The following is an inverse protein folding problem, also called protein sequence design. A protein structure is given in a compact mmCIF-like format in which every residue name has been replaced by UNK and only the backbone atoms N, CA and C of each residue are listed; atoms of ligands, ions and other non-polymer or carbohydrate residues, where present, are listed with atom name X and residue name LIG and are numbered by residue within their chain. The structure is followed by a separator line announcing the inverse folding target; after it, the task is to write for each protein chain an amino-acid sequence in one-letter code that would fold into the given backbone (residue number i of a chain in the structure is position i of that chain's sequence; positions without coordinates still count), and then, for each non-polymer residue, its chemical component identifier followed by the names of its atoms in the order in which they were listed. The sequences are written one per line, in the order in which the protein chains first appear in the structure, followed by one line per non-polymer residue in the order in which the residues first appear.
data_IF_678577876177
#
_entry.id   IF_678577876177
#
_cell.length_a   1.000
_cell.length_b   1.000
_cell.length_c   1.000
_cell.angle_alpha   90.00
_cell.angle_beta   90.00
_cell.angle_gamma   90.00
#
_symmetry.space_group_name_H-M   'P 1'
#
loop_
_entity.id
_entity.type
_entity.pdbx_description
1 polymer ?
#
# COMPACT_ATOMS: atom_id res chain seq x y z
N UNK A 1 -43.61 16.45 -18.76
CA UNK A 1 -43.43 15.15 -18.53
C UNK A 1 -41.73 15.38 -19.44
N UNK A 2 -41.90 15.65 -20.97
CA UNK A 2 -40.56 15.20 -21.70
C UNK A 2 -39.31 16.11 -20.99
N UNK A 3 -39.47 17.83 -20.82
CA UNK A 3 -39.08 18.80 -20.84
C UNK A 3 -38.36 18.55 -19.19
N UNK A 4 -38.91 17.97 -18.53
CA UNK A 4 -38.45 17.85 -17.07
C UNK A 4 -37.79 16.84 -16.91
N UNK A 5 -37.50 15.74 -17.60
CA UNK A 5 -36.86 14.20 -17.70
C UNK A 5 -35.42 14.95 -18.57
N UNK A 6 -35.49 15.74 -19.37
CA UNK A 6 -34.56 16.59 -19.82
C UNK A 6 -34.06 17.39 -18.99
N UNK A 7 -34.05 18.13 -18.09
CA UNK A 7 -34.09 18.92 -16.91
C UNK A 7 -32.96 18.16 -15.96
N UNK A 8 -33.92 16.71 -15.78
CA UNK A 8 -33.37 16.13 -14.48
C UNK A 8 -32.31 15.17 -15.45
N UNK A 9 -31.89 14.34 -16.73
CA UNK A 9 -31.12 14.32 -17.03
C UNK A 9 -29.93 15.10 -17.20
N UNK A 10 -29.74 16.45 -17.46
CA UNK A 10 -28.91 17.58 -17.02
C UNK A 10 -28.21 17.61 -16.11
N UNK A 11 -28.93 17.50 -15.22
CA UNK A 11 -29.00 17.64 -13.71
C UNK A 11 -27.89 16.67 -13.25
N UNK A 12 -27.90 15.16 -13.48
CA UNK A 12 -27.60 14.09 -13.36
C UNK A 12 -25.95 14.12 -14.17
N UNK A 13 -26.06 14.77 -15.43
CA UNK A 13 -24.58 14.84 -16.15
C UNK A 13 -23.71 15.91 -15.25
N UNK A 14 -24.44 16.38 -15.07
CA UNK A 14 -23.40 17.67 -14.10
C UNK A 14 -22.94 17.23 -13.11
N UNK A 15 -23.91 16.28 -12.19
CA UNK A 15 -23.60 15.89 -10.52
C UNK A 15 -22.55 15.08 -11.25
N UNK A 16 -22.67 13.90 -12.41
CA UNK A 16 -21.48 13.05 -12.48
C UNK A 16 -20.06 13.35 -13.10
N UNK A 17 -20.32 14.71 -13.85
CA UNK A 17 -18.78 15.46 -14.40
C UNK A 17 -18.17 16.20 -13.04
N UNK A 18 -19.34 16.48 -12.15
CA UNK A 18 -18.56 17.28 -10.97
C UNK A 18 -18.20 16.10 -9.79
N UNK A 19 -18.55 14.89 -9.59
CA UNK A 19 -18.24 14.00 -9.17
C UNK A 19 -16.81 13.24 -9.72
N UNK A 20 -16.91 13.28 -11.32
CA UNK A 20 -14.77 13.20 -11.07
C UNK A 20 -14.52 13.57 -11.13
N UNK A 21 -14.55 15.06 -11.80
CA UNK A 21 -13.50 16.21 -11.03
C UNK A 21 -13.05 16.26 -9.19
N UNK A 22 -13.85 15.85 -8.80
CA UNK A 22 -13.31 15.45 -6.98
C UNK A 22 -12.91 14.13 -7.32
N UNK A 23 -13.11 13.31 -7.77
CA UNK A 23 -12.12 12.10 -8.06
C UNK A 23 -10.42 12.33 -8.66
N UNK A 24 -10.69 13.08 -9.90
CA UNK A 24 -9.28 13.08 -10.49
C UNK A 24 -8.92 14.46 -9.10
N UNK A 25 -9.10 14.95 -8.54
CA UNK A 25 -8.47 15.91 -7.62
C UNK A 25 -8.06 15.27 -6.22
N UNK A 26 -8.53 14.14 -5.94
CA UNK A 26 -8.67 13.00 -4.99
C UNK A 26 -7.08 11.97 -5.14
N UNK A 27 -6.99 11.74 -6.83
CA UNK A 27 -6.12 10.90 -6.41
C UNK A 27 -4.99 11.67 -6.88
N UNK A 28 -4.98 13.07 -7.44
CA UNK A 28 -3.49 13.56 -6.91
C UNK A 28 -3.11 13.58 -5.93
N UNK A 29 -4.08 14.05 -4.85
CA UNK A 29 -3.79 14.43 -3.97
C UNK A 29 -2.78 12.76 -3.23
N UNK A 30 -3.61 11.51 -3.55
CA UNK A 30 -3.21 10.49 -2.97
C UNK A 30 -2.07 9.91 -3.52
N UNK A 31 -1.50 10.81 -5.28
CA UNK A 31 0.04 10.72 -5.40
C UNK A 31 0.99 11.56 -4.61
N UNK A 32 0.57 12.64 -3.77
CA UNK A 32 1.43 12.76 -3.25
C UNK A 32 1.51 12.44 -1.85
N UNK A 33 0.56 11.72 -1.26
CA UNK A 33 0.48 11.47 -0.17
C UNK A 33 1.73 9.58 -0.21
N UNK A 34 1.44 9.13 -1.54
CA UNK A 34 1.64 7.68 -1.79
C UNK A 34 3.59 8.60 -1.98
N UNK A 35 3.83 9.47 -1.94
CA UNK A 35 5.29 9.95 -2.35
C UNK A 35 5.95 10.22 -0.92
N UNK A 36 5.51 10.64 0.04
CA UNK A 36 5.23 11.02 1.55
C UNK A 36 5.45 9.70 2.13
N UNK A 37 4.56 8.33 1.78
CA UNK A 37 5.12 6.86 2.32
C UNK A 37 5.81 6.63 1.56
N UNK A 38 6.43 6.64 0.58
CA UNK A 38 7.19 6.16 -0.24
C UNK A 38 8.94 6.65 0.69
N UNK A 39 8.75 7.65 0.68
CA UNK A 39 9.99 9.05 0.97
C UNK A 39 10.41 7.85 2.66
N UNK A 40 9.24 8.45 3.75
CA UNK A 40 9.33 7.32 5.27
C UNK A 40 9.58 6.18 4.89
N UNK A 41 9.53 5.07 4.25
CA UNK A 41 9.46 3.67 3.69
C UNK A 41 11.24 3.36 3.53
N UNK A 42 11.87 4.97 2.86
CA UNK A 42 13.00 4.74 2.17
C UNK A 42 13.79 5.17 3.48
N UNK A 43 13.54 6.01 4.30
CA UNK A 43 14.11 6.58 5.53
C UNK A 43 13.96 5.84 6.72
N UNK A 44 13.21 4.94 6.31
CA UNK A 44 13.23 3.11 7.50
C UNK A 44 14.05 2.74 7.45
N UNK A 45 14.14 2.44 6.27
CA UNK A 45 14.81 1.25 5.39
C UNK A 45 16.30 1.74 5.80
N UNK A 46 16.74 3.08 5.48
CA UNK A 46 18.16 3.66 5.43
C UNK A 46 18.61 3.23 7.33
N UNK A 47 18.03 3.30 8.21
CA UNK A 47 18.08 3.05 9.58
C UNK A 47 18.00 2.11 9.78
N UNK A 48 17.50 1.01 9.32
CA UNK A 48 17.49 -0.18 9.70
C UNK A 48 18.53 -1.35 9.09
N UNK A 49 18.98 -0.98 7.97
CA UNK A 49 19.43 -1.23 7.09
C UNK A 49 21.37 -1.13 8.27
N UNK A 50 21.30 0.53 8.80
CA UNK A 50 22.28 0.77 9.91
C UNK A 50 22.30 -0.18 10.76
N UNK A 51 21.27 -0.61 11.64
CA UNK A 51 20.97 -1.66 12.87
C UNK A 51 21.54 -2.74 12.78
N UNK A 52 20.91 -3.38 11.40
CA UNK A 52 21.07 -4.97 10.96
C UNK A 52 22.85 -5.34 11.03
N UNK A 53 23.29 -3.96 11.04
CA UNK A 53 24.96 -4.10 10.15
C UNK A 53 25.68 -3.73 11.69
N UNK A 54 24.60 -4.03 12.79
CA UNK A 54 25.46 -3.89 13.89
C UNK A 54 24.87 -4.91 15.19
N UNK A 55 23.69 -5.61 15.10
CA UNK A 55 23.25 -6.31 15.23
C UNK A 55 23.55 -7.69 14.86
N UNK A 56 23.57 -8.75 15.54
CA UNK A 56 23.59 -10.42 15.81
C UNK A 56 21.57 -10.52 15.59
N UNK A 57 21.32 -11.09 14.37
CA UNK A 57 20.23 -11.13 13.66
C UNK A 57 20.50 -12.99 13.72
N UNK A 58 19.33 -13.21 14.42
CA UNK A 58 18.85 -14.50 13.89
C UNK A 58 17.71 -14.64 12.73
N UNK A 59 18.74 -15.61 11.84
CA UNK A 59 18.15 -15.56 10.44
C UNK A 59 17.11 -16.61 10.52
N UNK A 60 17.24 -17.44 11.22
CA UNK A 60 15.98 -18.54 11.24
C UNK A 60 14.57 -17.85 11.92
N UNK A 61 15.00 -17.72 13.56
CA UNK A 61 13.56 -17.11 14.24
C UNK A 61 12.91 -15.93 12.84
N UNK A 62 13.75 -15.25 12.83
CA UNK A 62 13.51 -14.06 11.62
C UNK A 62 11.85 -14.82 10.49
N UNK A 63 12.85 -15.83 9.88
CA UNK A 63 12.07 -16.47 8.93
C UNK A 63 10.84 -17.16 9.37
N UNK A 64 10.81 -18.00 10.62
CA UNK A 64 9.72 -18.51 11.57
C UNK A 64 8.74 -17.51 12.26
N UNK A 65 9.29 -16.19 12.40
CA UNK A 65 8.28 -15.24 12.68
C UNK A 65 7.73 -15.14 11.86
N UNK A 66 8.29 -14.36 10.33
CA UNK A 66 7.37 -14.44 9.08
C UNK A 66 6.19 -15.41 9.00
N UNK A 67 6.77 -16.74 9.06
CA UNK A 67 5.69 -17.63 8.81
C UNK A 67 4.61 -17.72 9.25
N UNK A 68 4.51 -17.46 10.87
CA UNK A 68 3.70 -17.93 11.87
C UNK A 68 2.92 -16.66 11.54
N UNK A 69 3.37 -15.53 11.55
CA UNK A 69 2.35 -13.73 11.53
C UNK A 69 1.92 -13.79 10.34
N UNK A 70 2.04 -14.69 8.97
CA UNK A 70 1.28 -14.75 7.78
C UNK A 70 0.37 -15.70 7.44
N UNK A 71 0.59 -17.01 7.95
CA UNK A 71 -0.17 -18.14 7.40
C UNK A 71 -1.36 -17.62 7.45
N UNK A 72 -2.05 -17.10 8.76
CA UNK A 72 -3.61 -16.95 8.58
C UNK A 72 -3.81 -15.82 7.97
N UNK A 73 -3.16 -14.80 7.42
CA UNK A 73 -3.54 -14.32 6.54
C UNK A 73 -3.42 -14.37 4.93
N UNK A 74 -2.31 -15.46 4.62
CA UNK A 74 -1.85 -15.28 3.21
C UNK A 74 -2.79 -17.31 3.09
N UNK A 75 -3.60 -17.94 3.90
CA UNK A 75 -3.86 -19.32 4.11
C UNK A 75 -3.00 -20.07 3.25
N UNK A 76 -1.51 -20.15 3.76
CA UNK A 76 -0.55 -21.06 3.38
C UNK A 76 0.33 -21.22 4.03
N UNK A 77 1.00 -22.60 4.06
CA UNK A 77 1.89 -23.20 5.29
C UNK A 77 3.11 -22.66 5.39
N UNK A 78 3.87 -22.20 3.92
CA UNK A 78 4.85 -21.09 4.25
C UNK A 78 4.52 -19.89 4.58
N UNK A 79 3.44 -19.18 5.24
CA UNK A 79 3.00 -18.39 4.91
C UNK A 79 3.38 -17.18 3.75
N UNK A 80 3.92 -15.33 3.83
CA UNK A 80 3.73 -15.01 2.71
C UNK A 80 5.43 -14.83 2.18
N UNK A 81 5.51 -15.57 1.30
CA UNK A 81 6.59 -15.81 0.25
C UNK A 81 7.23 -14.40 -0.31
N UNK A 82 6.45 -13.27 -0.37
CA UNK A 82 7.13 -11.81 -1.15
C UNK A 82 7.94 -11.47 0.38
N UNK A 83 6.96 -11.67 1.90
CA UNK A 83 7.83 -11.29 2.98
C UNK A 83 9.30 -12.12 2.88
N UNK A 84 9.06 -13.17 2.96
CA UNK A 84 10.81 -14.04 3.40
C UNK A 84 11.66 -13.77 2.17
N UNK A 85 10.80 -12.91 0.82
CA UNK A 85 11.87 -12.98 -0.39
C UNK A 85 12.87 -11.14 0.31
N UNK A 86 11.56 -10.65 0.62
CA UNK A 86 12.58 -9.40 1.31
C UNK A 86 13.24 -9.41 2.78
N UNK A 87 12.77 -10.56 3.18
CA UNK A 87 13.69 -10.90 4.43
C UNK A 87 15.24 -11.40 4.00
N UNK A 88 15.08 -12.24 3.11
CA UNK A 88 16.53 -12.36 2.09
C UNK A 88 17.20 -11.52 1.94
N UNK A 89 16.42 -10.48 1.17
CA UNK A 89 17.10 -9.64 0.80
C UNK A 89 17.94 -8.60 1.77
N UNK A 90 17.05 -8.95 3.12
CA UNK A 90 17.78 -7.71 4.28
C UNK A 90 19.35 -8.73 4.21
N UNK A 91 18.93 -9.37 4.68
CA UNK A 91 20.47 -10.29 5.45
C UNK A 91 21.13 -11.13 4.50
N UNK A 92 21.17 -10.76 3.61
CA UNK A 92 22.26 -10.78 2.66
C UNK A 92 23.48 -9.59 2.75
#
# INVERSE_FOLDING_TARGET
MFFDQIKEIDGNLKDLRDHLKTIGQGVDVHFDQLDDIAAHIIALEAILLQVIKKVDIDAEAAKEWVRDNTVESTGKEEGSVKAQAVLKDLLN
#
